data_IF_895202647910
#
_entry.id   IF_895202647910
#
_cell.length_a   1.000
_cell.length_b   1.000
_cell.length_c   1.000
_cell.angle_alpha   90.00
_cell.angle_beta   90.00
_cell.angle_gamma   90.00
#
_symmetry.space_group_name_H-M   'P 1'
#
loop_
_entity.id
_entity.type
_entity.pdbx_description
1 polymer ?
#
# COMPACT_ATOMS: atom_id res chain seq x y z
N UNK A 1 -38.05 32.21 3.29
CA UNK A 1 -37.21 33.82 3.55
C UNK A 1 -36.08 32.89 2.34
N UNK A 2 -36.44 33.66 1.45
CA UNK A 2 -34.97 33.15 0.35
C UNK A 2 -34.31 34.15 0.44
N UNK A 3 -32.55 33.34 0.33
CA UNK A 3 -31.49 34.09 0.66
C UNK A 3 -31.21 34.82 -0.47
N UNK A 4 -31.29 36.16 -0.51
CA UNK A 4 -30.23 36.92 -1.76
C UNK A 4 -28.75 37.06 -1.35
N UNK A 5 -28.52 36.07 -2.40
CA UNK A 5 -27.19 35.64 -2.71
C UNK A 5 -26.72 36.51 -3.66
N UNK A 6 -27.25 38.10 -3.94
CA UNK A 6 -26.60 38.83 -5.01
C UNK A 6 -25.91 39.91 -3.74
N UNK A 7 -24.55 40.28 -4.15
CA UNK A 7 -24.00 41.04 -3.88
C UNK A 7 -24.66 42.75 -4.30
N UNK A 8 -24.81 43.30 -3.45
CA UNK A 8 -25.73 44.61 -3.77
C UNK A 8 -24.98 45.71 -4.29
N UNK A 9 -23.49 45.65 -3.95
CA UNK A 9 -22.33 47.03 -4.44
C UNK A 9 -21.26 45.67 -4.83
N UNK A 10 -20.82 47.08 -6.15
CA UNK A 10 -19.24 46.64 -6.36
C UNK A 10 -18.22 46.22 -5.41
N UNK A 11 -18.23 47.11 -4.47
CA UNK A 11 -17.01 46.57 -3.03
C UNK A 11 -17.40 45.46 -2.58
N UNK A 12 -18.95 44.89 -3.06
CA UNK A 12 -19.26 44.01 -1.66
C UNK A 12 -18.49 42.74 -3.01
N UNK A 13 -19.42 42.70 -4.11
CA UNK A 13 -18.68 42.02 -4.78
C UNK A 13 -17.08 41.50 -5.12
N UNK A 14 -16.40 42.64 -4.93
CA UNK A 14 -15.01 42.54 -4.89
C UNK A 14 -14.41 42.39 -3.68
N UNK A 15 -14.91 42.44 -2.63
CA UNK A 15 -14.68 41.66 -1.07
C UNK A 15 -14.71 40.16 -0.88
N UNK A 16 -15.73 39.46 -1.67
CA UNK A 16 -16.51 38.05 -2.10
C UNK A 16 -15.24 37.28 -2.57
N UNK A 17 -15.30 38.00 -4.04
CA UNK A 17 -14.19 37.41 -4.66
C UNK A 17 -12.61 37.55 -4.34
N UNK A 18 -12.24 38.40 -3.24
CA UNK A 18 -10.89 38.42 -2.64
C UNK A 18 -10.85 37.46 -1.78
N UNK A 19 -11.99 36.96 -1.39
CA UNK A 19 -12.32 35.95 0.07
C UNK A 19 -12.24 34.67 -0.69
N UNK A 20 -12.81 34.37 -1.95
CA UNK A 20 -13.01 33.57 -2.38
C UNK A 20 -11.52 32.57 -3.24
N UNK A 21 -10.70 33.87 -3.64
CA UNK A 21 -9.35 33.61 -4.17
C UNK A 21 -8.42 33.34 -3.33
N UNK A 22 -8.57 33.75 -1.93
CA UNK A 22 -7.47 34.07 -1.08
C UNK A 22 -7.67 32.59 -0.35
N UNK A 23 -8.96 31.90 -0.07
CA UNK A 23 -9.27 30.70 0.49
C UNK A 23 -8.71 29.48 -0.60
N UNK A 24 -8.80 29.75 -2.20
CA UNK A 24 -8.66 28.79 -2.97
C UNK A 24 -6.77 28.94 -2.76
N UNK A 25 -6.12 30.20 -2.54
CA UNK A 25 -4.68 30.24 -2.73
C UNK A 25 -4.16 29.13 -1.67
N UNK A 26 -4.92 29.61 -0.01
CA UNK A 26 -4.39 29.02 1.64
C UNK A 26 -4.82 27.44 1.17
N UNK A 27 -5.71 27.07 0.55
CA UNK A 27 -5.97 25.52 0.50
C UNK A 27 -4.85 24.85 -0.51
N UNK A 28 -4.55 25.49 -1.44
CA UNK A 28 -3.46 24.93 -2.69
C UNK A 28 -2.53 24.63 -1.79
N UNK A 29 -1.58 25.64 -1.18
CA UNK A 29 -0.53 26.04 -0.34
C UNK A 29 -0.69 24.90 0.81
N UNK A 30 -1.70 24.52 1.55
CA UNK A 30 -1.52 23.52 2.24
C UNK A 30 -1.44 22.39 1.60
N UNK A 31 -1.98 21.74 0.57
CA UNK A 31 -1.93 20.87 0.20
C UNK A 31 -0.21 20.31 -0.68
N UNK A 32 0.48 21.48 -0.62
CA UNK A 32 1.99 21.33 -1.33
C UNK A 32 2.56 20.93 0.07
N UNK A 33 2.22 21.12 1.79
CA UNK A 33 3.14 20.88 2.63
C UNK A 33 2.90 19.45 2.33
N UNK A 34 1.93 19.26 2.53
CA UNK A 34 0.94 17.67 2.58
C UNK A 34 1.61 16.73 1.48
N UNK A 35 2.11 17.39 0.72
CA UNK A 35 2.34 16.36 -0.78
C UNK A 35 4.00 15.97 -0.31
N UNK A 36 4.55 16.86 0.07
CA UNK A 36 6.13 17.12 0.57
C UNK A 36 6.66 15.75 1.68
N UNK A 37 5.12 15.68 2.14
CA UNK A 37 5.56 14.89 3.78
C UNK A 37 5.20 13.79 2.87
N UNK A 38 4.31 13.43 2.21
CA UNK A 38 3.48 12.12 1.43
C UNK A 38 4.80 11.46 0.71
N UNK A 39 5.65 12.66 0.13
CA UNK A 39 6.51 11.90 -1.50
C UNK A 39 7.70 11.34 -0.68
N UNK A 40 7.73 11.98 1.12
CA UNK A 40 8.96 11.42 1.60
C UNK A 40 8.61 9.72 2.38
N UNK A 41 7.78 10.04 2.35
CA UNK A 41 6.99 8.29 3.12
C UNK A 41 7.18 7.73 1.95
N UNK A 42 6.87 7.67 1.11
CA UNK A 42 6.28 7.21 -0.29
C UNK A 42 8.15 6.58 -0.33
N UNK A 43 9.03 7.23 -0.64
CA UNK A 43 10.17 6.95 -1.35
C UNK A 43 10.63 6.08 -0.16
N UNK A 44 10.52 6.31 1.49
CA UNK A 44 10.78 4.87 2.56
C UNK A 44 10.48 3.92 2.10
N UNK A 45 8.66 4.03 1.77
CA UNK A 45 8.13 2.78 1.16
C UNK A 45 9.07 1.88 0.20
N UNK A 46 8.94 2.69 -0.63
CA UNK A 46 9.61 1.72 -2.20
C UNK A 46 11.02 0.81 -1.93
N UNK A 47 12.12 2.00 -1.11
CA UNK A 47 12.96 1.05 -0.26
C UNK A 47 13.05 -0.09 0.50
N UNK A 48 11.77 -0.07 1.62
CA UNK A 48 11.53 -0.96 1.93
C UNK A 48 11.11 -2.23 1.31
N UNK A 49 9.74 -2.01 0.52
CA UNK A 49 9.48 -3.01 -0.24
C UNK A 49 10.18 -3.75 -1.56
N UNK A 50 11.05 -2.87 -1.78
CA UNK A 50 12.36 -3.40 -2.36
C UNK A 50 13.28 -4.11 -1.72
N UNK A 51 13.83 -3.95 -0.51
CA UNK A 51 14.45 -4.44 0.67
C UNK A 51 13.78 -5.77 0.58
N UNK A 52 12.52 -6.01 1.02
CA UNK A 52 11.29 -7.31 0.82
C UNK A 52 11.41 -8.07 0.00
N UNK A 53 11.40 -7.77 -1.51
CA UNK A 53 11.69 -8.30 -2.95
C UNK A 53 12.85 -8.93 -2.90
N UNK A 54 14.15 -8.45 -2.15
CA UNK A 54 15.44 -9.21 -2.17
C UNK A 54 15.67 -9.88 -1.08
N UNK A 55 14.69 -10.22 -0.61
CA UNK A 55 15.10 -11.53 0.78
C UNK A 55 15.46 -12.65 -0.38
N UNK A 56 15.72 -13.64 0.88
CA UNK A 56 16.09 -15.17 0.03
C UNK A 56 15.00 -15.68 0.10
N UNK A 57 14.65 -16.47 -1.50
CA UNK A 57 13.28 -17.30 -1.96
C UNK A 57 12.36 -16.42 -2.51
N UNK A 58 12.32 -14.96 -2.05
CA UNK A 58 11.07 -13.85 -2.72
C UNK A 58 11.17 -13.50 -4.06
N UNK A 59 12.51 -14.06 -4.61
CA UNK A 59 12.20 -13.85 -5.80
C UNK A 59 11.25 -14.70 -6.86
N UNK A 60 10.65 -16.07 -5.82
CA UNK A 60 9.66 -16.81 -6.68
C UNK A 60 8.44 -16.54 -5.55
N UNK A 61 7.19 -17.28 -5.99
CA UNK A 61 5.98 -17.21 -5.17
C UNK A 61 6.16 -18.74 -4.36
N UNK A 62 5.78 -18.19 -3.34
CA UNK A 62 6.13 -18.71 -1.87
C UNK A 62 5.26 -20.98 -2.40
N UNK A 63 4.16 -20.21 -2.96
CA UNK A 63 2.89 -21.44 -3.44
C UNK A 63 3.51 -22.43 -4.52
N UNK A 64 3.59 -21.64 -5.86
CA UNK A 64 3.96 -22.40 -6.91
C UNK A 64 5.27 -21.85 -7.52
N UNK A 65 6.24 -21.28 -7.00
CA UNK A 65 7.45 -20.82 -7.29
C UNK A 65 7.73 -19.71 -9.26
N UNK A 66 5.93 -19.37 -9.74
CA UNK A 66 6.15 -18.37 -10.19
C UNK A 66 7.17 -17.27 -10.01
N UNK A 67 7.82 -16.89 -10.86
CA UNK A 67 8.81 -15.99 -10.67
C UNK A 67 8.23 -14.52 -10.04
N UNK A 68 8.98 -13.42 -9.79
CA UNK A 68 8.91 -12.26 -9.28
C UNK A 68 7.43 -11.82 -8.81
N UNK A 69 7.10 -12.45 -7.59
CA UNK A 69 5.85 -12.01 -7.02
C UNK A 69 5.47 -10.72 -6.46
N UNK A 70 4.32 -10.63 -6.99
CA UNK A 70 3.59 -8.66 -6.91
C UNK A 70 2.93 -8.94 -5.89
N UNK A 71 2.37 -9.73 -4.85
CA UNK A 71 1.36 -9.36 -4.03
C UNK A 71 2.21 -10.57 -3.04
N UNK A 72 1.32 -10.35 -1.64
CA UNK A 72 1.98 -10.84 -0.32
C UNK A 72 0.92 -11.07 0.52
N UNK A 73 1.39 -12.00 1.13
CA UNK A 73 0.09 -12.20 2.45
C UNK A 73 0.92 -11.80 4.09
N UNK A 74 0.69 -10.18 4.30
CA UNK A 74 1.29 -9.55 5.55
C UNK A 74 1.59 -10.18 6.82
N UNK A 75 0.50 -10.96 7.07
CA UNK A 75 0.76 -11.37 8.55
C UNK A 75 1.15 -12.79 8.95
N UNK A 76 1.62 -13.48 7.10
CA UNK A 76 2.08 -14.70 7.31
C UNK A 76 3.36 -14.25 6.65
N UNK A 77 4.21 -12.85 6.38
CA UNK A 77 5.42 -12.46 6.03
C UNK A 77 6.08 -12.99 4.54
N UNK A 78 5.27 -14.17 3.64
CA UNK A 78 5.50 -14.11 2.35
C UNK A 78 4.92 -13.81 1.60
N UNK A 79 5.38 -13.82 0.31
CA UNK A 79 5.57 -13.13 -1.57
C UNK A 79 4.67 -13.86 -2.34
N UNK A 80 3.68 -13.90 -3.00
CA UNK A 80 2.96 -14.90 -4.05
C UNK A 80 2.45 -14.35 -5.42
N UNK A 81 2.46 -14.97 -5.87
CA UNK A 81 2.07 -14.40 -7.53
C UNK A 81 0.60 -13.54 -7.50
N UNK A 82 -0.37 -13.69 -8.83
CA UNK A 82 -1.04 -13.18 -8.72
C UNK A 82 -2.40 -13.94 -8.62
N UNK A 83 -1.98 -15.21 -9.26
CA UNK A 83 -2.91 -16.92 -9.07
C UNK A 83 -3.35 -16.45 -7.74
N UNK A 84 -2.14 -17.27 -6.50
CA UNK A 84 -1.92 -17.82 -5.27
C UNK A 84 -2.88 -16.59 -4.76
N UNK A 85 -2.60 -15.37 -4.88
CA UNK A 85 -2.75 -14.32 -3.86
C UNK A 85 -4.92 -14.61 -4.25
N UNK A 86 -5.74 -14.46 -5.31
CA UNK A 86 -6.66 -14.88 -5.38
C UNK A 86 -6.92 -16.12 -4.36
N UNK A 87 -6.45 -17.05 -4.68
CA UNK A 87 -6.48 -18.30 -3.28
C UNK A 87 -6.81 -17.94 -1.94
N UNK A 88 -5.41 -16.82 -1.58
CA UNK A 88 -5.45 -16.73 -0.43
C UNK A 88 -6.45 -15.57 0.43
N UNK A 89 -7.15 -14.56 -1.00
CA UNK A 89 -8.03 -13.92 -0.52
C UNK A 89 -8.90 -14.58 0.29
N UNK A 90 -9.34 -15.86 -0.70
CA UNK A 90 -10.63 -16.73 -0.50
C UNK A 90 -10.75 -17.44 1.18
N UNK A 91 -9.59 -17.54 1.39
CA UNK A 91 -9.40 -18.06 2.85
C UNK A 91 -9.86 -17.16 3.47
N UNK A 92 -10.24 -15.88 3.14
CA UNK A 92 -10.10 -14.82 4.40
C UNK A 92 -9.32 -14.21 5.39
N UNK A 93 -9.78 -13.12 5.68
CA UNK A 93 -8.82 -12.06 6.53
C UNK A 93 -7.82 -12.66 7.82
N UNK A 94 -8.71 -13.14 8.11
CA UNK A 94 -8.06 -13.54 9.58
C UNK A 94 -6.87 -14.33 9.44
N UNK A 95 -6.96 -15.37 8.28
CA UNK A 95 -5.81 -16.70 7.82
C UNK A 95 -4.93 -15.55 6.82
N UNK A 96 -5.55 -14.91 6.19
CA UNK A 96 -4.25 -14.15 4.98
C UNK A 96 -4.80 -13.23 5.05
N UNK A 97 -4.09 -12.15 5.27
CA UNK A 97 -3.91 -10.25 4.83
C UNK A 97 -3.49 -10.01 3.35
N UNK A 98 -4.16 -10.10 2.58
CA UNK A 98 -3.31 -9.97 0.99
C UNK A 98 -3.10 -8.20 0.83
N UNK A 99 -1.76 -8.41 0.23
CA UNK A 99 -1.27 -6.94 -0.36
C UNK A 99 -1.11 -6.96 -1.70
N UNK A 100 -1.35 -6.02 -2.43
CA UNK A 100 0.00 -5.83 -3.64
C UNK A 100 0.98 -5.31 -3.14
N UNK A 101 2.22 -5.65 -4.01
CA UNK A 101 3.50 -4.42 -3.77
C UNK A 101 3.42 -3.38 -4.17
N UNK A 102 2.08 -2.95 -5.18
CA UNK A 102 2.22 -1.85 -6.00
C UNK A 102 1.11 -0.73 -6.17
N UNK A 103 0.04 -1.59 -5.72
CA UNK A 103 -1.51 -1.00 -5.90
C UNK A 103 -1.75 -1.14 -4.75
N UNK A 104 -1.25 -1.22 -3.05
CA UNK A 104 -1.91 -0.85 -1.89
C UNK A 104 -0.84 -0.60 -0.76
N UNK A 105 -1.13 0.47 0.48
CA UNK A 105 -0.55 0.80 1.16
C UNK A 105 -0.20 -0.44 2.70
N UNK A 106 1.19 -0.12 2.89
CA UNK A 106 1.62 -0.74 3.55
C UNK A 106 1.89 -0.79 4.87
N UNK A 107 1.31 -1.23 6.46
CA UNK A 107 1.16 -0.52 7.50
C UNK A 107 2.75 -1.11 7.66
N UNK A 108 3.31 0.08 8.45
CA UNK A 108 5.05 0.01 8.83
C UNK A 108 5.59 -1.02 9.95
N UNK A 109 4.46 -2.04 10.83
CA UNK A 109 4.37 -2.59 11.52
C UNK A 109 4.41 -3.73 10.50
N UNK A 110 3.73 -4.49 9.39
CA UNK A 110 3.28 -5.82 9.14
C UNK A 110 4.83 -5.34 8.14
N UNK A 111 5.61 -4.35 7.93
CA UNK A 111 6.97 -4.80 7.38
C UNK A 111 7.58 -5.50 7.43
N UNK A 112 8.19 -5.12 8.80
CA UNK A 112 9.00 -5.91 9.72
C UNK A 112 8.91 -7.47 10.05
N UNK A 113 7.25 -8.09 9.85
CA UNK A 113 6.87 -8.95 9.68
C UNK A 113 7.75 -9.67 8.25
N UNK A 114 7.35 -8.85 7.33
CA UNK A 114 7.90 -9.96 5.83
C UNK A 114 9.45 -9.12 5.89
N UNK A 115 10.06 -8.48 6.51
CA UNK A 115 11.47 -8.65 6.63
C UNK A 115 11.99 -9.96 7.21
N UNK A 116 11.54 -9.85 8.64
CA UNK A 116 11.69 -11.02 9.28
C UNK A 116 11.79 -12.79 8.85
N UNK A 117 10.52 -12.71 7.71
CA UNK A 117 10.09 -14.00 7.75
C UNK A 117 10.81 -14.61 6.48
N UNK A 118 10.04 -13.89 5.17
CA UNK A 118 10.52 -13.96 3.75
C UNK A 118 10.38 -15.84 3.06
N UNK A 119 10.11 -15.76 2.02
CA UNK A 119 9.45 -17.31 1.62
C UNK A 119 10.69 -18.19 1.53
N UNK A 120 11.85 -18.31 2.02
CA UNK A 120 12.72 -19.28 2.09
C UNK A 120 12.38 -19.68 4.02
N UNK A 121 12.21 -18.69 4.44
CA UNK A 121 11.68 -19.31 5.96
C UNK A 121 10.57 -19.97 5.98
N UNK A 122 9.90 -19.88 5.38
CA UNK A 122 8.19 -20.03 5.38
C UNK A 122 8.08 -21.36 5.19
N UNK A 123 9.13 -21.75 3.81
CA UNK A 123 8.90 -22.97 3.08
C UNK A 123 9.68 -23.95 3.92
N UNK A 124 10.47 -23.35 4.96
CA UNK A 124 11.73 -24.32 5.56
C UNK A 124 10.55 -24.57 6.98
N UNK A 125 9.14 -23.98 7.16
CA UNK A 125 8.72 -24.14 9.00
C UNK A 125 7.20 -25.01 8.19
N UNK A 126 6.66 -24.87 6.85
CA UNK A 126 5.40 -25.16 6.18
C UNK A 126 5.67 -25.91 5.58
N UNK A 127 6.74 -26.64 4.82
CA UNK A 127 7.16 -27.77 3.95
C UNK A 127 8.17 -28.71 4.44
N UNK A 128 8.55 -27.97 5.35
CA UNK A 128 9.87 -29.15 6.22
C UNK A 128 9.45 -30.60 6.25
N UNK A 129 8.37 -31.27 5.96
CA UNK A 129 7.67 -32.43 5.81
C UNK A 129 6.93 -32.67 4.47
N UNK A 130 7.11 -32.01 3.47
CA UNK A 130 6.35 -32.28 2.28
C UNK A 130 6.43 -33.98 2.15
N UNK A 131 6.97 -34.81 2.48
CA UNK A 131 6.56 -36.10 2.30
C UNK A 131 7.14 -36.07 0.68
N UNK A 132 7.85 -35.81 0.01
CA UNK A 132 8.23 -35.70 -1.18
C UNK A 132 7.22 -35.06 -2.21
N UNK A 133 6.36 -34.43 -1.98
CA UNK A 133 5.92 -33.42 -2.68
C UNK A 133 6.21 -32.27 -2.75
N UNK A 134 6.24 -32.10 -4.29
CA UNK A 134 6.91 -30.84 -4.69
C UNK A 134 6.02 -29.76 -4.61
N UNK A 135 5.93 -28.42 -5.01
CA UNK A 135 5.34 -27.76 -5.29
C UNK A 135 4.61 -27.77 -6.82
N UNK A 136 2.85 -27.10 -6.36
CA UNK A 136 2.78 -27.35 -8.19
C UNK A 136 3.07 -26.45 -8.84
#
# INVERSE_FOLDING_TARGET
QTGHFEATTYEERDAWVQAIQSQILASLQSCESSKSKSQLTSQSEAMALQSIQNMRGNAHCVDCETQNPKWASLNLGVLMCIECSGIHRSLGTRLSRVRSLELDDWPVELRKVMSSIGNDLANSIWEGSSQGRTKP
#
